data_IF_111547263699
#
_entry.id   IF_111547263699
#
_cell.length_a   1.000
_cell.length_b   1.000
_cell.length_c   1.000
_cell.angle_alpha   90.00
_cell.angle_beta   90.00
_cell.angle_gamma   90.00
#
_symmetry.space_group_name_H-M   'P 1'
#
loop_
_entity.id
_entity.type
_entity.pdbx_description
1 polymer ?
#
# COMPACT_ATOMS: atom_id res chain seq x y z
N UNK A 1 -12.00 8.82 -3.42
CA UNK A 1 -10.52 8.90 -2.82
C UNK A 1 -10.15 8.65 -4.30
N UNK A 2 -8.61 9.73 -4.45
CA UNK A 2 -7.72 9.41 -5.43
C UNK A 2 -6.68 8.79 -5.51
N UNK A 3 -6.14 8.23 -6.84
CA UNK A 3 -5.19 7.31 -6.85
C UNK A 3 -3.87 8.10 -6.53
N UNK A 4 -2.99 7.67 -6.14
CA UNK A 4 -1.55 8.14 -6.01
C UNK A 4 -0.60 6.62 -6.89
N UNK A 5 0.46 7.60 -7.34
CA UNK A 5 1.47 6.41 -7.97
C UNK A 5 2.79 6.29 -7.47
N UNK A 6 4.00 5.83 -6.94
CA UNK A 6 5.24 5.21 -6.66
C UNK A 6 6.01 4.78 -7.46
N UNK A 7 6.65 5.14 -8.57
CA UNK A 7 7.64 4.38 -9.59
C UNK A 7 8.57 3.93 -8.67
N UNK A 8 8.62 2.24 -9.32
CA UNK A 8 9.74 1.77 -8.98
C UNK A 8 10.82 1.11 -9.93
N UNK A 9 10.17 0.81 -10.75
CA UNK A 9 10.67 0.76 -11.94
C UNK A 9 10.65 2.01 -13.23
N UNK A 10 11.54 3.24 -12.78
CA UNK A 10 11.28 4.47 -13.69
C UNK A 10 10.75 4.15 -14.82
N UNK A 11 11.99 3.24 -15.59
CA UNK A 11 12.39 2.49 -17.00
C UNK A 11 11.36 2.24 -17.86
N UNK A 12 10.83 0.98 -17.11
CA UNK A 12 9.48 0.19 -17.85
C UNK A 12 8.45 1.09 -17.86
N UNK A 13 8.19 2.21 -16.44
CA UNK A 13 6.64 2.56 -16.71
C UNK A 13 6.79 4.05 -17.73
N UNK A 14 7.88 4.48 -18.25
CA UNK A 14 8.19 5.31 -19.20
C UNK A 14 8.24 4.74 -20.23
N UNK A 15 8.94 3.95 -20.66
CA UNK A 15 9.03 2.96 -21.41
C UNK A 15 7.47 2.68 -22.17
N UNK A 16 6.22 1.96 -21.58
CA UNK A 16 5.10 1.65 -21.70
C UNK A 16 4.11 2.81 -21.39
N UNK A 17 4.75 4.26 -21.74
CA UNK A 17 3.83 4.94 -21.18
C UNK A 17 2.56 4.92 -20.25
N UNK A 18 3.01 4.44 -19.27
CA UNK A 18 2.34 4.07 -17.95
C UNK A 18 2.55 5.64 -17.35
N UNK A 19 4.29 6.41 -17.13
CA UNK A 19 4.53 7.51 -16.56
C UNK A 19 5.27 8.03 -17.99
N UNK A 20 5.24 9.79 -17.33
CA UNK A 20 5.96 10.55 -18.27
C UNK A 20 7.10 11.13 -17.55
N UNK A 21 8.17 11.38 -18.33
CA UNK A 21 9.16 12.48 -18.26
C UNK A 21 8.75 13.98 -17.84
N UNK A 22 9.36 14.39 -16.83
CA UNK A 22 8.78 15.85 -16.79
C UNK A 22 10.21 16.66 -17.83
N UNK A 23 9.65 17.68 -18.65
CA UNK A 23 10.73 18.60 -19.19
C UNK A 23 12.14 18.77 -18.44
N UNK A 24 13.57 18.35 -18.97
CA UNK A 24 14.47 18.69 -18.39
C UNK A 24 15.01 17.31 -17.52
N UNK A 25 14.09 16.45 -17.26
CA UNK A 25 14.52 15.31 -16.62
C UNK A 25 15.25 14.19 -17.58
N UNK A 26 16.13 13.44 -17.20
CA UNK A 26 16.90 12.17 -17.72
C UNK A 26 16.42 11.06 -17.16
N UNK A 27 16.40 9.76 -18.11
CA UNK A 27 15.73 8.82 -17.22
C UNK A 27 16.65 8.24 -15.79
N UNK A 28 18.44 8.56 -16.37
CA UNK A 28 19.30 8.75 -14.58
C UNK A 28 18.96 9.36 -13.77
N UNK A 29 18.63 10.43 -13.40
CA UNK A 29 17.77 11.51 -12.61
C UNK A 29 16.69 10.78 -12.39
N UNK A 30 15.63 10.31 -13.45
CA UNK A 30 14.55 9.34 -12.63
C UNK A 30 15.06 8.63 -11.53
N UNK A 31 15.36 7.42 -12.44
CA UNK A 31 15.78 6.36 -11.51
C UNK A 31 16.91 6.66 -10.65
N UNK A 32 17.39 7.84 -10.30
CA UNK A 32 17.95 8.00 -9.16
C UNK A 32 17.09 8.82 -7.93
N UNK A 33 15.95 9.80 -8.78
CA UNK A 33 15.14 10.01 -7.81
C UNK A 33 14.22 9.38 -6.94
N UNK A 34 13.69 8.13 -7.80
CA UNK A 34 13.08 7.07 -7.64
C UNK A 34 13.48 5.86 -6.97
N UNK A 35 14.86 5.33 -6.93
CA UNK A 35 15.83 4.84 -5.86
C UNK A 35 15.23 4.42 -4.43
N UNK A 36 14.77 2.91 -4.50
CA UNK A 36 14.54 2.81 -3.00
C UNK A 36 15.90 2.43 -2.36
N UNK A 37 16.01 1.76 -0.96
CA UNK A 37 16.82 1.45 0.08
C UNK A 37 16.91 -0.35 -0.52
N UNK A 38 17.86 -0.96 -0.29
CA UNK A 38 18.26 -2.12 -0.55
C UNK A 38 17.52 -3.77 0.52
N UNK A 39 17.48 -2.72 1.83
CA UNK A 39 16.39 -3.30 2.90
C UNK A 39 15.75 -2.42 3.49
N UNK A 40 14.90 -2.98 4.25
CA UNK A 40 13.97 -2.17 5.14
C UNK A 40 14.50 -1.28 6.14
N UNK A 41 14.48 -0.79 6.83
CA UNK A 41 14.94 -0.01 8.02
C UNK A 41 14.99 -0.78 9.59
N UNK A 42 13.40 -0.99 9.02
CA UNK A 42 13.23 -2.04 10.63
C UNK A 42 13.03 -3.60 10.52
N UNK A 43 12.52 -3.62 11.46
CA UNK A 43 12.67 -5.73 11.38
C UNK A 43 11.31 -5.79 11.14
N UNK A 44 10.72 -5.71 9.25
CA UNK A 44 9.44 -6.11 9.36
C UNK A 44 10.07 -7.80 8.94
N UNK A 45 8.77 -8.78 9.51
CA UNK A 45 8.70 -10.22 9.31
C UNK A 45 7.53 -10.02 8.59
N UNK A 46 8.06 -11.48 7.44
CA UNK A 46 6.16 -11.94 6.88
C UNK A 46 5.62 -12.13 7.93
N UNK A 47 4.28 -11.54 8.00
CA UNK A 47 3.39 -12.15 8.35
C UNK A 47 2.97 -13.58 8.53
N UNK A 48 2.87 -14.39 9.49
CA UNK A 48 2.19 -15.61 9.35
C UNK A 48 1.00 -16.07 10.70
N UNK A 49 0.35 -17.13 10.59
CA UNK A 49 -0.31 -17.42 11.84
C UNK A 49 -0.47 -17.50 12.44
N UNK A 50 0.65 -17.01 13.68
CA UNK A 50 0.70 -17.08 14.85
C UNK A 50 0.29 -15.59 15.22
N UNK A 51 0.36 -14.57 14.02
CA UNK A 51 0.62 -12.75 14.07
C UNK A 51 -0.93 -12.40 14.42
N UNK A 52 -2.18 -13.72 13.49
CA UNK A 52 -3.56 -13.23 13.15
C UNK A 52 -3.88 -12.30 14.47
N UNK A 53 -3.99 -13.21 15.33
CA UNK A 53 -4.49 -12.19 17.21
C UNK A 53 -4.10 -10.94 17.14
N UNK A 54 -2.74 -10.96 16.70
CA UNK A 54 -2.26 -9.58 16.95
C UNK A 54 -2.43 -8.49 16.37
N UNK A 55 -2.85 -8.81 14.52
CA UNK A 55 -3.37 -8.06 13.49
C UNK A 55 -4.51 -7.70 13.94
N UNK A 56 -5.42 -8.52 14.22
CA UNK A 56 -6.77 -8.22 14.22
C UNK A 56 -7.02 -7.46 15.16
N UNK A 57 -6.85 -7.65 16.60
CA UNK A 57 -6.24 -6.38 17.38
C UNK A 57 -5.99 -5.13 17.41
N UNK A 58 -5.06 -4.88 16.24
CA UNK A 58 -4.62 -3.66 15.88
C UNK A 58 -5.03 -2.94 14.84
N UNK A 59 -5.43 -4.06 13.66
CA UNK A 59 -6.22 -3.05 13.06
C UNK A 59 -7.70 -2.85 13.19
N UNK A 60 -8.05 -3.43 13.76
CA UNK A 60 -9.61 -3.74 14.40
C UNK A 60 -9.72 -2.00 15.46
N UNK A 61 -8.46 -2.23 16.06
CA UNK A 61 -8.44 -0.77 16.98
C UNK A 61 -8.48 0.47 16.18
N UNK A 62 -7.45 0.16 15.05
CA UNK A 62 -7.20 1.13 14.05
C UNK A 62 -8.19 1.69 13.81
N UNK A 63 -8.98 0.63 13.40
CA UNK A 63 -10.21 1.14 12.32
C UNK A 63 -11.31 1.51 12.76
N UNK A 64 -10.99 1.96 14.51
CA UNK A 64 -11.88 2.53 15.15
C UNK A 64 -12.18 3.97 14.85
N UNK A 65 -11.18 4.58 14.30
CA UNK A 65 -10.95 5.98 14.30
C UNK A 65 -11.90 6.27 12.96
N UNK A 66 -12.77 5.42 12.20
CA UNK A 66 -13.06 6.28 10.78
C UNK A 66 -14.67 5.62 10.65
N UNK A 67 -15.34 6.46 10.12
CA UNK A 67 -16.82 6.47 10.10
C UNK A 67 -17.39 5.19 9.08
N UNK A 68 -16.62 5.15 8.11
CA UNK A 68 -16.93 3.96 7.30
C UNK A 68 -15.64 3.25 7.40
N UNK A 69 -15.95 1.71 8.18
CA UNK A 69 -15.10 0.51 8.21
C UNK A 69 -15.41 -1.10 7.81
N UNK A 70 -14.68 -1.24 8.27
CA UNK A 70 -14.88 -2.93 7.96
C UNK A 70 -14.70 -3.52 9.51
N UNK A 71 -15.31 -4.28 10.19
CA UNK A 71 -15.10 -5.02 11.08
C UNK A 71 -14.70 -6.58 11.18
N UNK A 72 -13.34 -6.60 11.24
CA UNK A 72 -12.71 -7.84 10.73
C UNK A 72 -12.44 -8.90 11.72
N UNK A 73 -12.93 -10.30 11.86
CA UNK A 73 -12.90 -11.44 12.59
C UNK A 73 -11.37 -11.51 12.05
N UNK A 74 -10.67 -12.73 13.37
CA UNK A 74 -9.56 -13.36 13.37
C UNK A 74 -9.25 -14.16 12.03
N UNK A 75 -10.95 -14.85 11.24
CA UNK A 75 -10.60 -16.09 9.97
C UNK A 75 -10.68 -14.53 9.28
N UNK A 76 -11.73 -13.69 8.46
CA UNK A 76 -11.32 -12.74 8.06
C UNK A 76 -10.01 -12.26 7.54
N UNK A 77 -8.84 -11.78 9.13
CA UNK A 77 -7.66 -11.14 8.76
C UNK A 77 -7.26 -12.28 8.12
N UNK A 78 -6.78 -13.64 8.72
CA UNK A 78 -6.31 -14.66 8.38
C UNK A 78 -6.44 -15.27 6.79
N UNK A 79 -7.56 -15.18 6.14
CA UNK A 79 -8.27 -14.54 5.22
C UNK A 79 -7.69 -13.87 3.69
N UNK A 80 -7.59 -12.25 4.63
CA UNK A 80 -7.06 -11.39 3.39
C UNK A 80 -5.76 -10.97 3.61
N UNK A 81 -5.59 -11.27 4.91
CA UNK A 81 -4.17 -10.92 5.47
C UNK A 81 -2.84 -12.11 4.85
N UNK A 82 -3.06 -13.07 5.45
CA UNK A 82 -1.77 -13.18 5.14
C UNK A 82 -1.41 -13.76 3.98
N UNK A 83 0.04 -14.12 3.54
CA UNK A 83 0.74 -13.93 2.55
C UNK A 83 0.36 -14.86 1.35
N UNK A 84 0.16 -14.34 0.25
CA UNK A 84 -0.25 -15.30 -0.69
C UNK A 84 0.37 -14.81 -1.61
N UNK A 85 1.79 -15.86 -2.16
CA UNK A 85 2.47 -15.52 -3.53
C UNK A 85 1.42 -15.22 -4.77
N UNK A 86 2.27 -13.13 -5.04
CA UNK A 86 1.65 -12.77 -6.33
C UNK A 86 0.09 -12.20 -6.21
N UNK A 87 -0.77 -12.90 -4.94
CA UNK A 87 -1.73 -11.76 -4.58
C UNK A 87 -1.30 -11.04 -3.66
N UNK A 88 -0.97 -11.78 -2.48
CA UNK A 88 -0.66 -9.94 -1.08
C UNK A 88 0.46 -10.37 -0.65
N UNK A 89 0.91 -9.24 0.01
CA UNK A 89 1.86 -9.77 0.65
C UNK A 89 1.81 -8.71 2.10
N UNK A 90 1.88 -9.35 3.06
CA UNK A 90 1.64 -8.17 4.73
C UNK A 90 2.99 -8.68 5.55
N UNK A 91 3.29 -7.84 6.22
CA UNK A 91 4.42 -7.89 7.04
C UNK A 91 3.79 -7.35 8.26
N UNK A 92 5.05 -7.55 9.91
CA UNK A 92 4.87 -7.00 10.82
C UNK A 92 6.02 -6.78 11.43
N UNK A 93 5.86 -5.70 12.21
CA UNK A 93 6.99 -5.62 13.17
C UNK A 93 6.63 -5.92 14.63
N UNK A 94 7.13 -6.63 15.06
CA UNK A 94 7.35 -7.51 16.53
C UNK A 94 8.30 -7.18 17.53
N UNK A 95 7.46 -7.05 19.32
CA UNK A 95 8.17 -5.79 19.92
C UNK A 95 8.99 -7.48 20.51
N UNK A 96 9.75 -7.09 21.89
CA UNK A 96 10.50 -7.97 22.33
C UNK A 96 9.48 -9.53 23.24
N UNK A 97 8.67 -9.01 23.43
CA UNK A 97 7.48 -9.62 23.93
C UNK A 97 6.51 -10.48 23.09
N UNK A 98 7.05 -10.55 21.77
CA UNK A 98 6.35 -11.12 20.72
C UNK A 98 4.69 -10.34 20.40
N UNK A 99 4.87 -9.16 20.56
CA UNK A 99 3.38 -9.04 20.51
C UNK A 99 3.66 -7.80 18.72
N UNK A 100 2.47 -7.67 18.14
CA UNK A 100 2.47 -6.83 16.79
C UNK A 100 2.15 -5.61 17.41
N UNK A 101 3.42 -4.45 16.50
CA UNK A 101 3.57 -3.64 16.91
C UNK A 101 3.09 -2.62 15.98
N UNK A 102 3.42 -2.92 14.79
CA UNK A 102 3.22 -2.48 13.14
C UNK A 102 2.83 -3.65 12.56
N UNK A 103 1.82 -3.05 11.06
CA UNK A 103 1.42 -3.81 10.29
C UNK A 103 1.15 -3.20 9.14
N UNK A 104 1.79 -3.77 8.14
CA UNK A 104 1.66 -3.13 6.42
C UNK A 104 0.85 -4.36 5.50
N UNK A 105 0.54 -3.88 4.29
CA UNK A 105 0.13 -4.95 3.30
C UNK A 105 -0.14 -4.12 2.04
N UNK A 106 0.05 -4.73 1.39
CA UNK A 106 -0.29 -4.74 -0.17
C UNK A 106 -0.53 -5.93 -1.00
N UNK A 107 -1.46 -5.83 -2.09
CA UNK A 107 -2.44 -7.02 -3.07
C UNK A 107 -1.44 -6.77 -4.20
N UNK A 108 -1.56 -7.38 -5.31
CA UNK A 108 -0.89 -7.28 -6.67
C UNK A 108 -2.29 -7.53 -7.30
N UNK A 109 -2.23 -6.59 -8.89
CA UNK A 109 -2.40 -6.32 -9.44
C UNK A 109 -1.88 -6.37 -11.00
N UNK A 110 -1.46 -7.53 -11.37
CA UNK A 110 -1.04 -7.40 -12.72
C UNK A 110 -1.56 -7.40 -13.83
N UNK A 111 -1.11 -6.26 -14.53
CA UNK A 111 -1.86 -5.62 -15.89
C UNK A 111 -0.77 -6.08 -17.23
N UNK A 112 -1.39 -6.21 -18.22
CA UNK A 112 -1.15 -6.97 -19.65
C UNK A 112 -0.71 -5.65 -20.18
N UNK A 113 0.56 -5.34 -20.93
CA UNK A 113 0.59 -4.33 -21.19
C UNK A 113 0.20 -4.68 -22.96
N UNK A 114 -0.54 -3.33 -23.58
CA UNK A 114 -1.16 -2.95 -24.45
C UNK A 114 -0.05 -2.75 -25.90
N UNK A 115 -0.68 -4.13 -26.32
CA UNK A 115 0.60 -4.51 -27.40
C UNK A 115 2.23 -4.67 -27.48
N UNK A 116 2.40 -5.12 -25.98
CA UNK A 116 3.32 -6.19 -25.43
C UNK A 116 3.25 -7.37 -25.42
N UNK A 117 3.83 -8.10 -25.25
CA UNK A 117 3.99 -9.34 -24.75
C UNK A 117 4.51 -9.37 -23.30
N UNK A 118 3.88 -8.17 -22.17
CA UNK A 118 4.79 -7.63 -21.64
C UNK A 118 3.53 -7.58 -20.28
N UNK A 119 4.03 -7.76 -18.86
CA UNK A 119 3.10 -7.55 -17.74
C UNK A 119 3.44 -5.92 -16.81
N UNK A 120 2.86 -5.04 -16.37
CA UNK A 120 3.18 -4.46 -15.51
C UNK A 120 2.50 -5.05 -14.28
N UNK A 121 3.70 -4.70 -13.71
CA UNK A 121 3.66 -5.57 -12.16
C UNK A 121 3.20 -4.33 -11.66
N UNK A 122 2.28 -3.90 -10.93
CA UNK A 122 1.41 -2.99 -9.79
C UNK A 122 0.91 -3.84 -8.74
N UNK A 123 1.85 -3.38 -7.57
CA UNK A 123 1.28 -3.49 -6.26
C UNK A 123 0.19 -2.36 -5.81
N UNK A 124 -0.89 -2.64 -5.08
CA UNK A 124 -1.24 -1.40 -4.28
C UNK A 124 -1.59 -1.61 -2.61
N UNK A 125 -1.87 -0.48 -2.30
CA UNK A 125 -1.45 -0.56 -0.60
C UNK A 125 -2.97 -0.72 -0.29
N UNK A 126 -3.01 -2.01 0.60
CA UNK A 126 -4.25 -2.23 1.45
C UNK A 126 -4.13 -1.41 2.46
N UNK A 127 -4.08 -2.12 3.73
CA UNK A 127 -3.85 -1.94 5.43
C UNK A 127 -2.45 -1.63 5.71
N UNK A 128 -2.78 -0.41 6.46
CA UNK A 128 -1.21 -0.16 7.45
C UNK A 128 -1.27 0.43 8.94
N UNK A 129 -0.58 0.31 9.30
CA UNK A 129 -1.14 0.57 11.12
C UNK A 129 0.44 0.82 11.81
N UNK A 130 1.19 1.97 12.19
CA UNK A 130 2.19 2.08 12.51
C UNK A 130 1.95 2.72 14.22
N UNK A 131 2.29 1.79 15.32
CA UNK A 131 2.30 2.53 16.56
C UNK A 131 4.06 2.74 17.37
N UNK A 132 4.40 1.90 16.83
CA UNK A 132 5.79 1.89 17.69
C UNK A 132 6.73 2.76 16.58
N UNK A 133 6.00 3.19 15.49
CA UNK A 133 6.94 3.84 14.45
C UNK A 133 6.03 5.09 14.15
N UNK A 134 6.80 6.11 12.91
CA UNK A 134 5.94 6.64 12.14
C UNK A 134 5.86 5.91 10.90
N UNK A 135 3.94 6.41 10.45
CA UNK A 135 3.48 5.31 9.28
C UNK A 135 4.59 6.18 8.00
N UNK A 136 5.20 7.18 7.57
CA UNK A 136 5.98 7.16 6.98
C UNK A 136 7.29 6.57 6.63
N UNK A 137 8.01 5.62 8.06
CA UNK A 137 8.70 5.06 8.14
C UNK A 137 8.37 3.66 7.52
N UNK A 138 7.34 3.47 8.09
CA UNK A 138 6.59 1.79 7.83
C UNK A 138 6.44 1.59 6.51
N UNK A 139 6.37 2.62 5.29
CA UNK A 139 5.33 3.13 4.18
C UNK A 139 6.69 2.78 3.10
N UNK A 140 7.79 3.46 3.85
CA UNK A 140 9.18 3.45 3.41
C UNK A 140 9.51 1.80 3.25
N UNK A 141 9.47 1.62 3.97
CA UNK A 141 9.90 -0.09 4.07
C UNK A 141 8.76 -1.01 3.07
N UNK A 142 7.59 -1.03 3.09
CA UNK A 142 6.70 -1.20 2.36
C UNK A 142 7.32 -1.36 0.96
N UNK A 143 7.45 0.23 0.46
CA UNK A 143 8.18 0.34 -0.44
C UNK A 143 9.25 -0.69 -1.10
N UNK A 144 10.41 -0.48 -0.18
CA UNK A 144 11.30 -1.74 -0.71
C UNK A 144 10.97 -3.13 -0.58
N UNK A 145 9.64 -3.74 0.07
CA UNK A 145 9.45 -4.81 0.32
C UNK A 145 8.87 -4.86 -0.79
N UNK A 146 7.79 -4.22 -1.93
CA UNK A 146 7.40 -4.02 -3.07
C UNK A 146 8.60 -4.02 -4.30
N UNK A 147 9.40 -3.41 -4.02
CA UNK A 147 10.71 -3.22 -4.95
C UNK A 147 10.86 -4.80 -4.90
N UNK A 148 11.22 -5.30 -4.37
CA UNK A 148 12.12 -7.07 -3.74
C UNK A 148 11.07 -8.07 -4.46
N UNK A 149 10.07 -7.97 -4.50
CA UNK A 149 9.53 -8.54 -4.92
C UNK A 149 8.77 -8.85 -6.51
N UNK A 150 9.48 -6.90 -7.27
CA UNK A 150 9.80 -7.31 -8.50
C UNK A 150 7.94 -5.91 -9.55
N UNK A 151 7.84 -5.27 -8.16
CA UNK A 151 6.78 -4.52 -8.53
C UNK A 151 7.20 -3.78 -9.28
N UNK A 152 6.51 -3.10 -10.44
CA UNK A 152 7.18 -1.98 -11.46
C UNK A 152 6.12 -0.64 -10.64
N UNK A 153 5.43 -0.62 -10.11
CA UNK A 153 4.77 0.57 -9.42
C UNK A 153 3.76 0.25 -8.22
N UNK A 154 4.19 1.09 -7.31
CA UNK A 154 3.50 1.02 -5.87
C UNK A 154 1.84 2.09 -5.96
N UNK A 155 0.69 1.71 -5.88
CA UNK A 155 -0.44 2.23 -6.21
C UNK A 155 -0.79 2.73 -4.36
N UNK A 156 -1.28 3.73 -4.04
CA UNK A 156 -2.30 3.72 -2.77
C UNK A 156 -3.04 5.03 -3.07
N UNK A 157 -4.20 4.77 -2.48
CA UNK A 157 -5.60 6.08 -2.38
C UNK A 157 -4.90 6.77 -1.05
N UNK A 158 -5.40 8.04 -1.34
CA UNK A 158 -5.84 9.16 -0.19
C UNK A 158 -6.72 8.63 0.70
N UNK A 159 -6.61 7.75 1.26
CA UNK A 159 -7.60 6.75 1.76
C UNK A 159 -7.05 7.35 3.63
N UNK A 160 -7.78 7.51 4.87
CA UNK A 160 -7.12 7.20 6.05
C UNK A 160 -5.86 8.09 6.10
N UNK A 161 -4.75 8.18 6.97
CA UNK A 161 -4.07 8.72 7.16
C UNK A 161 -2.68 8.70 6.25
N UNK A 162 -3.11 8.09 4.92
CA UNK A 162 -2.10 7.94 3.71
C UNK A 162 -1.51 9.40 3.37
N UNK A 163 -2.19 10.26 3.39
CA UNK A 163 -1.36 11.76 2.48
C UNK A 163 0.03 12.25 3.76
N UNK A 164 -0.26 11.63 4.75
CA UNK A 164 1.14 11.61 6.02
C UNK A 164 2.43 11.08 4.66
N UNK A 165 2.01 10.07 3.92
CA UNK A 165 3.45 9.63 3.09
C UNK A 165 3.49 9.94 2.18
N UNK A 166 2.15 10.77 1.06
CA UNK A 166 2.37 10.62 -0.46
C UNK A 166 3.52 11.34 -0.69
N UNK A 167 3.25 12.41 -0.22
CA UNK A 167 4.25 13.30 -0.60
C UNK A 167 5.87 13.42 -0.69
N UNK A 168 6.19 12.77 0.72
CA UNK A 168 7.47 12.59 1.04
C UNK A 168 7.90 11.45 0.54
N UNK A 169 7.16 10.28 0.43
CA UNK A 169 7.36 9.29 -0.45
C UNK A 169 7.67 9.52 -1.78
N UNK A 170 7.39 10.41 -2.55
CA UNK A 170 6.93 11.00 -3.84
C UNK A 170 6.07 10.05 -4.82
N UNK A 171 4.84 9.43 -4.10
CA UNK A 171 4.15 9.55 -4.56
C UNK A 171 3.67 10.60 -5.72
N UNK A 172 2.86 10.32 -6.91
CA UNK A 172 2.38 11.22 -8.47
C UNK A 172 0.88 11.31 -8.09
N UNK A 173 0.29 12.17 -8.34
CA UNK A 173 -1.00 12.01 -8.42
C UNK A 173 -1.38 11.97 -9.55
N UNK A 174 -2.10 10.85 -9.30
CA UNK A 174 -3.29 10.02 -10.47
C UNK A 174 -4.42 10.94 -10.81
N UNK A 175 -4.82 10.60 -12.19
CA UNK A 175 -6.03 10.94 -12.72
C UNK A 175 -7.21 9.98 -12.63
N UNK A 176 -7.03 9.18 -12.12
CA UNK A 176 -8.27 8.51 -11.48
C UNK A 176 -8.59 8.65 -10.24
N UNK A 177 -9.91 8.75 -9.81
CA UNK A 177 -10.92 8.89 -8.69
C UNK A 177 -11.58 7.29 -8.51
N UNK A 178 -11.71 6.74 -7.36
CA UNK A 178 -12.28 5.78 -6.85
C UNK A 178 -13.46 6.47 -5.99
N UNK A 179 -14.69 6.43 -6.36
CA UNK A 179 -15.44 6.81 -5.58
C UNK A 179 -16.64 5.44 -4.66
N UNK A 180 -17.15 5.84 -3.80
CA UNK A 180 -18.28 5.05 -2.56
C UNK A 180 -19.61 4.97 -3.03
N UNK A 181 -20.14 4.08 -2.55
CA UNK A 181 -21.85 3.98 -2.80
C UNK A 181 -22.41 3.28 -1.46
N UNK A 182 -23.07 3.29 -0.97
CA UNK A 182 -23.53 2.41 0.02
C UNK A 182 -24.80 2.30 -0.79
N UNK A 183 -25.39 0.81 -0.54
CA UNK A 183 -26.89 1.27 -1.28
C UNK A 183 -27.78 1.00 -0.08
N UNK A 184 -28.56 1.28 -0.04
CA UNK A 184 -29.73 1.04 0.72
C UNK A 184 -29.77 1.42 2.40
N UNK A 185 -28.65 2.76 2.26
CA UNK A 185 -28.46 3.55 3.16
C UNK A 185 -28.20 4.75 2.93
N UNK A 186 -28.61 5.67 4.26
CA UNK A 186 -28.35 6.88 4.50
C UNK A 186 -27.35 7.07 5.35
N UNK A 187 -26.51 8.54 4.74
CA UNK A 187 -25.32 8.97 5.51
C UNK A 187 -25.07 10.29 5.42
N UNK A 188 -24.34 10.77 6.15
CA UNK A 188 -23.86 12.29 5.88
C UNK A 188 -22.54 12.01 4.51
N UNK A 189 -21.82 12.98 3.86
CA UNK A 189 -21.03 13.13 3.51
C UNK A 189 -19.88 12.88 4.15
N UNK A 190 -19.01 12.03 3.39
CA UNK A 190 -17.51 11.49 4.12
C UNK A 190 -15.97 12.03 3.29
N UNK A 191 -15.37 12.46 4.13
CA UNK A 191 -13.86 12.58 3.33
C UNK A 191 -13.26 11.10 3.04
N UNK A 192 -12.57 11.58 1.96
CA UNK A 192 -11.80 10.06 2.10
C UNK A 192 -10.70 9.65 3.39
N UNK A 193 -10.24 10.63 4.15
CA UNK A 193 -9.78 10.75 5.91
C UNK A 193 -10.92 9.86 6.54
N UNK A 194 -12.49 9.77 6.30
CA UNK A 194 -13.45 9.10 7.26
C UNK A 194 -13.31 7.54 6.72
N UNK A 195 -13.14 7.23 5.62
CA UNK A 195 -12.88 5.65 4.74
C UNK A 195 -11.88 4.75 5.04
N UNK A 196 -12.02 3.76 6.05
CA UNK A 196 -11.48 3.04 6.64
C UNK A 196 -11.88 1.45 5.82
N UNK A 197 -12.38 2.11 4.40
CA UNK A 197 -12.31 0.42 3.80
C UNK A 197 -11.87 0.86 2.46
N UNK A 198 -10.37 -0.31 2.37
CA UNK A 198 -9.77 -0.40 1.00
C UNK A 198 -10.32 -1.52 -0.16
N UNK A 199 -11.02 -1.13 -1.20
CA UNK A 199 -12.08 -1.73 -2.35
C UNK A 199 -10.94 -2.82 -3.14
N UNK A 200 -10.88 -3.75 -3.87
CA UNK A 200 -10.31 -4.54 -4.52
C UNK A 200 -10.25 -4.16 -5.70
#
# INVERSE_FOLDING_TARGET
ARYYHRSLNPKKLVKVGFSRMSPRMTMARMIKLYKVAEKPASNLQEMKSEHVDGVTKLLGTYLEKYALRVKFTPEEIAHWLLPRKGVINSYVVVNGDNEVTDFCSFYHLPSTILGEDDTLYAAYSYYNVATSMPLLDLMRDALVMANKNGSDVFNALNLMENSVFLDELKFGKGDGNLQYYIYNWSCATMEPTDVGIVLL
#
